data_IF_015043800429
#
_entry.id   IF_015043800429
#
_cell.length_a   1.000
_cell.length_b   1.000
_cell.length_c   1.000
_cell.angle_alpha   90.00
_cell.angle_beta   90.00
_cell.angle_gamma   90.00
#
_symmetry.space_group_name_H-M   'P 1'
#
loop_
_entity.id
_entity.type
_entity.pdbx_description
1 polymer ?
#
# COMPACT_ATOMS: atom_id res chain seq x y z
N UNK A 1 33.42 -7.61 -20.25
CA UNK A 1 33.06 -5.55 -20.42
C UNK A 1 32.96 -4.98 -21.36
N UNK A 2 32.14 -4.83 -21.61
CA UNK A 2 31.59 -3.81 -23.07
C UNK A 2 31.93 -2.30 -23.18
N UNK A 3 31.75 -1.57 -22.24
CA UNK A 3 32.06 -0.20 -21.74
C UNK A 3 33.12 -0.63 -19.88
N UNK A 4 34.13 -0.37 -19.99
CA UNK A 4 35.36 -0.74 -19.05
C UNK A 4 34.71 0.98 -18.29
N UNK A 5 34.89 2.25 -18.65
CA UNK A 5 34.22 3.36 -18.18
C UNK A 5 33.18 3.63 -17.23
N UNK A 6 32.02 2.95 -17.81
CA UNK A 6 30.35 3.12 -17.49
C UNK A 6 30.70 2.91 -15.86
N UNK A 7 29.87 3.70 -15.06
CA UNK A 7 29.74 3.33 -14.20
C UNK A 7 28.23 2.58 -13.76
N UNK A 8 27.96 1.51 -12.72
CA UNK A 8 27.05 0.85 -12.49
C UNK A 8 26.14 1.20 -11.85
N UNK A 9 25.04 1.47 -11.51
CA UNK A 9 24.15 1.65 -10.60
C UNK A 9 23.31 0.55 -10.78
N UNK A 10 22.23 0.31 -9.31
CA UNK A 10 21.11 -0.58 -9.37
C UNK A 10 20.33 0.28 -8.50
N UNK A 11 19.05 0.02 -8.81
CA UNK A 11 17.46 -0.04 -8.02
C UNK A 11 17.56 -0.93 -6.51
N UNK A 12 17.54 -0.57 -5.60
CA UNK A 12 17.87 -1.60 -4.44
C UNK A 12 16.41 -1.39 -3.62
N UNK A 13 15.29 -2.51 -4.41
CA UNK A 13 13.81 -2.18 -4.47
C UNK A 13 13.94 -2.95 -2.77
N UNK A 14 14.01 -4.31 -2.52
CA UNK A 14 13.82 -4.89 -1.61
C UNK A 14 15.25 -6.26 -1.38
N UNK A 15 15.84 -6.56 -0.71
CA UNK A 15 16.53 -7.30 -0.09
C UNK A 15 16.17 -8.66 0.78
N UNK A 16 15.51 -9.81 0.05
CA UNK A 16 15.18 -11.13 0.28
C UNK A 16 15.78 -12.00 1.77
N UNK A 17 15.77 -12.09 3.02
CA UNK A 17 15.71 -12.59 4.06
C UNK A 17 15.53 -14.03 4.75
N UNK A 18 15.64 -15.20 4.72
CA UNK A 18 15.18 -16.09 5.20
C UNK A 18 14.48 -15.94 6.30
N UNK A 19 15.03 -14.82 7.36
CA UNK A 19 14.49 -14.93 8.30
C UNK A 19 14.05 -13.28 9.19
N UNK A 20 13.47 -12.76 7.09
CA UNK A 20 13.01 -11.32 7.37
C UNK A 20 11.70 -10.59 8.00
N UNK A 21 11.99 -9.76 8.32
CA UNK A 21 10.91 -9.20 8.97
C UNK A 21 9.46 -9.55 8.37
N UNK A 22 9.11 -10.07 7.03
CA UNK A 22 8.24 -10.18 6.79
C UNK A 22 7.71 -11.56 6.58
N UNK A 23 8.72 -12.37 6.32
CA UNK A 23 8.55 -13.84 6.83
C UNK A 23 8.09 -14.71 7.75
N UNK A 24 6.92 -14.87 8.14
CA UNK A 24 6.63 -15.55 9.51
C UNK A 24 5.94 -14.57 10.04
N UNK A 25 5.85 -13.47 9.73
CA UNK A 25 5.02 -12.26 10.15
C UNK A 25 3.75 -12.35 10.47
N UNK A 26 3.11 -13.18 9.68
CA UNK A 26 1.99 -13.79 10.16
C UNK A 26 1.35 -15.40 10.55
N UNK A 27 1.28 -15.80 11.60
CA UNK A 27 1.41 -16.85 11.76
C UNK A 27 0.37 -18.05 11.04
N UNK A 28 -0.71 -17.59 10.94
CA UNK A 28 -1.98 -17.75 9.90
C UNK A 28 -0.94 -18.39 8.27
N UNK A 29 -0.01 -17.99 7.90
CA UNK A 29 0.64 -18.33 6.66
C UNK A 29 1.69 -18.22 6.88
N UNK A 30 2.63 -19.36 7.22
CA UNK A 30 3.69 -19.39 8.19
C UNK A 30 4.29 -20.53 6.75
N UNK A 31 5.81 -19.88 6.37
CA UNK A 31 6.38 -20.57 5.17
C UNK A 31 6.33 -22.27 5.40
N UNK A 32 6.17 -22.69 3.96
CA UNK A 32 5.35 -23.93 3.55
C UNK A 32 6.31 -25.13 3.92
N UNK A 33 7.95 -24.79 3.84
CA UNK A 33 8.83 -26.16 3.78
C UNK A 33 10.12 -25.11 4.12
N UNK A 34 10.94 -26.10 4.47
CA UNK A 34 12.17 -25.67 4.76
C UNK A 34 12.95 -24.95 3.27
N UNK A 35 12.68 -25.34 1.92
CA UNK A 35 13.34 -24.61 0.84
C UNK A 35 12.86 -23.55 0.55
N UNK A 36 12.11 -23.14 1.13
CA UNK A 36 11.76 -21.65 1.24
C UNK A 36 12.85 -20.51 1.52
N UNK A 37 13.41 -20.84 2.78
CA UNK A 37 14.87 -20.42 2.79
C UNK A 37 15.85 -20.14 1.44
N UNK A 38 15.66 -21.57 0.96
CA UNK A 38 16.70 -21.46 -0.36
C UNK A 38 15.28 -20.75 -1.46
N UNK A 39 14.75 -20.49 -1.60
CA UNK A 39 13.96 -20.37 -2.50
C UNK A 39 14.10 -18.32 -2.75
N UNK A 40 14.10 -17.94 -1.01
CA UNK A 40 14.33 -16.36 -1.04
C UNK A 40 15.86 -15.89 -1.24
N UNK A 41 16.27 -16.59 -0.98
CA UNK A 41 18.25 -17.04 -1.28
C UNK A 41 17.86 -16.77 -2.86
N UNK A 42 17.31 -17.60 -3.52
CA UNK A 42 17.29 -17.25 -5.24
C UNK A 42 17.00 -15.86 -5.43
N UNK A 43 16.02 -15.83 -5.31
CA UNK A 43 15.67 -13.97 -5.40
C UNK A 43 16.41 -13.18 -5.46
N UNK A 44 17.69 -13.09 -4.72
CA UNK A 44 18.40 -12.36 -4.16
C UNK A 44 19.75 -12.80 -5.31
N UNK A 45 19.84 -14.03 -6.11
CA UNK A 45 20.51 -14.07 -7.00
C UNK A 45 21.32 -12.66 -7.96
N UNK A 46 20.16 -11.93 -8.61
CA UNK A 46 20.93 -10.91 -9.05
C UNK A 46 21.56 -9.15 -8.33
N UNK A 47 21.04 -9.14 -7.24
CA UNK A 47 21.58 -8.42 -6.27
C UNK A 47 22.96 -8.55 -6.15
N UNK A 48 23.08 -10.04 -5.51
CA UNK A 48 24.54 -10.75 -5.42
C UNK A 48 25.10 -10.72 -6.57
N UNK A 49 24.96 -10.98 -7.77
CA UNK A 49 26.09 -10.31 -8.61
C UNK A 49 26.05 -9.30 -8.90
N UNK A 50 25.07 -8.09 -8.71
CA UNK A 50 25.56 -6.93 -8.99
C UNK A 50 26.14 -6.59 -8.07
N UNK A 51 26.40 -6.54 -6.73
CA UNK A 51 27.24 -6.41 -5.63
C UNK A 51 28.48 -5.62 -5.91
N UNK A 52 28.76 -6.82 -6.73
CA UNK A 52 30.43 -7.37 -7.16
C UNK A 52 30.70 -6.17 -8.03
N UNK A 53 30.28 -5.49 -8.97
CA UNK A 53 30.13 -4.32 -10.15
C UNK A 53 29.97 -3.05 -9.85
N UNK A 54 28.69 -3.17 -8.80
CA UNK A 54 27.83 -1.80 -9.18
C UNK A 54 28.80 -0.71 -7.99
N UNK A 55 29.01 0.21 -8.92
CA UNK A 55 29.42 1.59 -7.79
C UNK A 55 28.68 2.40 -7.19
N UNK A 56 27.46 1.98 -7.38
CA UNK A 56 26.50 2.77 -6.00
C UNK A 56 24.99 1.66 -6.65
N UNK A 57 24.31 2.56 -5.20
CA UNK A 57 22.72 2.11 -5.44
C UNK A 57 21.73 3.11 -4.73
N UNK A 58 20.18 2.89 -5.09
CA UNK A 58 19.49 3.91 -4.97
C UNK A 58 18.21 2.81 -4.40
N UNK A 59 17.75 3.58 -3.39
CA UNK A 59 16.68 3.18 -3.07
C UNK A 59 15.30 4.12 -2.16
N UNK A 60 14.18 3.73 -2.57
CA UNK A 60 13.25 4.30 -2.31
C UNK A 60 12.72 4.75 -1.08
N UNK A 61 13.39 3.85 0.18
CA UNK A 61 13.00 4.41 1.80
C UNK A 61 13.81 3.79 2.39
N UNK A 62 14.31 3.90 3.77
CA UNK A 62 15.35 3.79 4.56
C UNK A 62 15.18 2.38 5.07
N UNK A 63 13.74 2.22 5.31
CA UNK A 63 13.20 0.72 5.69
C UNK A 63 14.03 -0.39 4.77
N UNK A 64 13.65 0.19 2.88
CA UNK A 64 14.13 -1.19 2.14
C UNK A 64 15.71 -1.22 2.00
N UNK A 65 16.09 0.58 1.78
CA UNK A 65 17.83 0.12 1.88
C UNK A 65 18.26 -0.42 3.13
N UNK A 66 17.49 -0.90 4.42
CA UNK A 66 18.23 -1.64 5.56
C UNK A 66 17.95 -2.86 5.68
N UNK A 67 17.19 -3.33 4.40
CA UNK A 67 17.07 -4.84 4.00
C UNK A 67 18.65 -5.25 3.60
N UNK A 68 19.45 -4.45 2.72
CA UNK A 68 20.72 -4.57 1.98
C UNK A 68 21.52 -4.62 2.85
N UNK A 69 23.04 -5.79 2.74
CA UNK A 69 23.77 -6.24 3.40
C UNK A 69 24.64 -5.70 3.35
N UNK A 70 25.78 -5.35 4.62
CA UNK A 70 27.03 -5.14 4.05
C UNK A 70 27.84 -5.96 3.47
N UNK A 71 29.20 -5.10 2.48
CA UNK A 71 29.21 -3.50 2.63
C UNK A 71 28.27 -2.78 1.60
N UNK A 72 27.67 -3.47 0.94
CA UNK A 72 26.93 -2.82 -0.48
C UNK A 72 25.87 -1.24 0.42
N UNK A 73 25.30 -2.08 1.44
CA UNK A 73 24.19 -1.12 1.99
C UNK A 73 24.80 0.37 2.09
N UNK A 74 26.04 0.58 2.55
CA UNK A 74 26.77 1.71 2.42
C UNK A 74 26.85 2.36 1.31
N UNK A 75 27.12 2.07 0.21
CA UNK A 75 26.37 2.53 -1.35
C UNK A 75 25.47 2.99 -1.78
N UNK A 76 24.69 2.78 -0.69
CA UNK A 76 22.87 3.15 -1.15
C UNK A 76 22.44 4.28 -0.49
N UNK A 77 22.10 5.29 -1.62
CA UNK A 77 21.38 6.36 -1.54
C UNK A 77 20.17 6.47 -1.15
N UNK A 78 19.33 7.26 -0.05
CA UNK A 78 17.91 6.54 -0.39
C UNK A 78 17.15 7.94 -0.95
N UNK A 79 16.55 8.05 -1.64
CA UNK A 79 15.43 8.66 -2.67
C UNK A 79 14.72 7.88 -3.28
N UNK A 80 13.31 8.32 -3.33
CA UNK A 80 12.12 8.05 -3.53
C UNK A 80 11.83 8.39 -4.90
N UNK A 81 11.01 7.43 -5.43
CA UNK A 81 10.83 7.86 -7.29
C UNK A 81 9.84 8.67 -7.03
N UNK A 82 9.37 9.27 -6.35
CA UNK A 82 8.48 10.06 -6.34
C UNK A 82 6.58 10.25 -6.61
N UNK A 83 5.70 11.17 -6.21
CA UNK A 83 4.48 10.97 -6.82
C UNK A 83 4.01 12.44 -7.37
N UNK A 84 3.40 12.51 -8.35
CA UNK A 84 2.79 13.83 -9.03
C UNK A 84 2.06 14.10 -8.51
N UNK A 85 2.30 15.07 -7.09
CA UNK A 85 1.48 15.78 -5.95
C UNK A 85 0.48 16.78 -7.28
N UNK A 86 0.39 17.31 -8.15
CA UNK A 86 -0.27 18.25 -8.35
C UNK A 86 -1.31 17.62 -9.52
N UNK A 87 -0.95 16.05 -9.65
CA UNK A 87 -2.36 15.49 -10.69
C UNK A 87 -2.81 14.72 -9.47
N UNK A 88 -1.97 13.97 -8.05
CA UNK A 88 -3.00 13.61 -7.55
C UNK A 88 -3.27 14.27 -6.13
N UNK A 89 -4.15 15.40 -6.95
CA UNK A 89 -4.78 16.43 -5.55
C UNK A 89 -6.35 15.89 -5.05
N UNK A 90 -6.43 16.65 -3.85
CA UNK A 90 -7.90 16.48 -3.68
C UNK A 90 -8.77 17.20 -4.56
N UNK A 91 -9.76 16.74 -4.61
CA UNK A 91 -10.57 16.89 -5.94
C UNK A 91 -12.16 17.30 -5.09
N UNK A 92 -12.95 18.56 -4.78
CA UNK A 92 -14.31 18.75 -3.74
C UNK A 92 -15.46 18.04 -4.44
N UNK A 93 -15.02 18.22 -6.05
CA UNK A 93 -16.23 18.03 -6.99
C UNK A 93 -16.34 16.65 -7.60
N UNK A 94 -15.48 15.85 -6.89
CA UNK A 94 -15.58 14.67 -7.72
C UNK A 94 -16.34 13.34 -7.73
N UNK A 95 -16.92 12.94 -8.71
CA UNK A 95 -18.03 11.85 -8.21
C UNK A 95 -17.58 10.64 -9.68
N UNK A 96 -17.62 9.61 -8.74
CA UNK A 96 -17.28 8.34 -9.35
C UNK A 96 -18.69 7.46 -9.50
N UNK A 97 -19.31 7.35 -10.41
CA UNK A 97 -20.40 6.06 -11.02
C UNK A 97 -19.93 4.84 -11.18
N UNK A 98 -20.39 4.05 -10.12
CA UNK A 98 -20.38 2.41 -10.29
C UNK A 98 -21.43 1.93 -11.47
N UNK A 99 -21.41 1.23 -12.18
CA UNK A 99 -22.26 0.26 -13.02
C UNK A 99 -22.37 -0.92 -11.75
N UNK A 100 -24.04 -1.18 -11.45
CA UNK A 100 -24.33 -2.24 -10.50
C UNK A 100 -25.18 -3.42 -11.45
N UNK A 101 -24.85 -3.36 -13.01
CA UNK A 101 -25.90 -4.46 -13.95
C UNK A 101 -27.46 -3.68 -13.82
N UNK A 102 -28.15 -3.83 -14.85
CA UNK A 102 -29.57 -3.84 -14.72
C UNK A 102 -29.83 -2.57 -15.18
N UNK A 103 -28.69 -1.29 -15.74
CA UNK A 103 -29.52 -0.30 -15.63
C UNK A 103 -29.02 0.38 -14.41
N UNK A 104 -28.50 -0.03 -13.08
CA UNK A 104 -28.62 0.45 -12.23
C UNK A 104 -27.54 0.98 -11.86
N UNK A 105 -27.10 2.29 -11.92
CA UNK A 105 -25.43 3.25 -11.60
C UNK A 105 -25.97 3.77 -10.30
N UNK A 106 -24.48 3.61 -9.56
CA UNK A 106 -24.91 4.59 -8.27
C UNK A 106 -23.41 5.22 -8.51
N UNK A 107 -24.26 6.99 -8.35
CA UNK A 107 -22.81 7.81 -8.02
C UNK A 107 -22.62 7.85 -7.09
N UNK A 108 -21.56 8.05 -6.92
CA UNK A 108 -20.81 8.63 -5.17
C UNK A 108 -20.02 9.80 -5.43
N UNK A 109 -20.07 10.51 -4.35
CA UNK A 109 -19.23 11.98 -3.89
C UNK A 109 -18.85 12.23 -3.01
N UNK A 110 -18.47 13.16 -2.74
CA UNK A 110 -18.16 13.71 -0.99
C UNK A 110 -18.75 13.59 0.07
N UNK A 111 -20.13 13.67 -0.44
CA UNK A 111 -21.10 13.69 0.93
C UNK A 111 -21.33 12.32 1.28
N UNK A 112 -21.00 11.14 0.74
CA UNK A 112 -20.92 9.62 0.71
C UNK A 112 -19.50 9.59 1.86
N UNK A 113 -20.05 8.00 2.97
CA UNK A 113 -19.36 7.52 3.50
C UNK A 113 -18.79 6.93 2.91
N UNK A 114 -16.90 6.76 2.00
CA UNK A 114 -16.53 5.87 1.22
C UNK A 114 -15.44 5.48 2.13
N UNK A 115 -15.34 4.38 2.24
CA UNK A 115 -14.09 3.50 2.55
C UNK A 115 -13.45 2.64 1.93
N UNK A 116 -12.11 3.28 1.31
CA UNK A 116 -11.39 2.72 0.28
C UNK A 116 -10.18 1.91 0.79
N UNK A 117 -10.31 0.35 0.21
CA UNK A 117 -8.80 -0.36 -0.05
C UNK A 117 -8.12 -0.82 -1.03
N UNK A 118 -7.25 -0.54 -1.27
CA UNK A 118 -6.47 -0.55 -2.59
C UNK A 118 -5.42 -1.62 -2.95
N UNK A 119 -5.40 -2.45 -3.31
CA UNK A 119 -3.79 -3.40 -3.58
C UNK A 119 -3.78 -3.50 -5.08
N UNK A 120 -2.04 -4.15 -5.19
CA UNK A 120 -2.46 -4.54 -6.65
C UNK A 120 -3.24 -5.98 -7.07
N UNK A 121 -3.12 -6.68 -5.71
CA UNK A 121 -3.65 -8.44 -5.60
C UNK A 121 -4.66 -8.26 -4.23
N UNK A 122 -5.46 -8.75 -4.18
CA UNK A 122 -6.15 -8.87 -2.76
C UNK A 122 -6.06 -10.30 -2.12
N UNK A 123 -4.14 -10.17 -1.20
CA UNK A 123 -3.75 -10.98 -0.61
C UNK A 123 -3.26 -11.18 0.70
N UNK A 124 -3.15 -12.12 0.91
CA UNK A 124 -2.87 -11.83 3.02
C UNK A 124 -1.52 -10.57 3.13
N UNK A 125 -0.48 -10.93 2.80
CA UNK A 125 0.64 -9.98 2.35
C UNK A 125 -0.10 -8.43 2.47
N UNK A 126 -1.08 -7.73 1.77
CA UNK A 126 -1.46 -6.97 1.69
C UNK A 126 -2.75 -6.86 3.07
N UNK A 127 -2.78 -7.31 3.63
CA UNK A 127 -4.16 -7.63 5.24
C UNK A 127 -5.49 -7.78 4.59
N UNK A 128 -5.30 -8.25 3.18
CA UNK A 128 -6.80 -8.31 2.68
C UNK A 128 -7.36 -9.29 3.49
N UNK A 129 -7.36 -10.18 4.14
CA UNK A 129 -7.64 -11.18 5.25
C UNK A 129 -8.23 -10.27 6.37
N UNK A 130 -7.42 -9.24 7.17
CA UNK A 130 -7.57 -8.47 8.33
C UNK A 130 -8.97 -7.09 7.70
N UNK A 131 -8.74 -6.60 6.41
CA UNK A 131 -9.62 -5.83 6.33
C UNK A 131 -10.91 -6.54 5.70
N UNK A 132 -11.09 -7.87 5.41
CA UNK A 132 -12.36 -8.59 5.19
C UNK A 132 -13.01 -8.76 6.72
N UNK A 133 -12.50 -9.43 7.62
CA UNK A 133 -12.83 -9.60 8.74
C UNK A 133 -13.35 -8.23 9.78
N UNK A 134 -12.50 -7.07 9.28
CA UNK A 134 -13.17 -6.09 9.88
C UNK A 134 -14.91 -5.28 9.60
N UNK A 135 -14.93 -6.20 8.42
CA UNK A 135 -16.48 -5.84 7.24
C UNK A 135 -17.48 -6.01 8.48
N UNK A 136 -17.64 -7.16 9.06
CA UNK A 136 -19.20 -7.82 9.29
C UNK A 136 -19.34 -6.18 10.78
N UNK A 137 -19.13 -6.03 11.28
CA UNK A 137 -19.15 -5.19 12.66
C UNK A 137 -18.98 -3.78 11.93
N UNK A 138 -17.90 -3.29 10.68
CA UNK A 138 -17.76 -2.03 10.50
C UNK A 138 -19.31 -1.68 9.82
N UNK A 139 -19.87 -2.26 8.88
CA UNK A 139 -20.90 -2.35 8.16
C UNK A 139 -22.46 -2.29 8.80
N UNK A 140 -22.05 -2.60 9.96
CA UNK A 140 -23.29 -2.95 11.06
C UNK A 140 -23.29 -1.41 11.60
N UNK A 141 -22.02 -1.19 12.41
CA UNK A 141 -21.56 0.49 12.47
C UNK A 141 -21.84 1.49 12.06
N UNK A 142 -21.79 1.35 10.95
CA UNK A 142 -22.18 2.42 9.49
C UNK A 142 -22.72 2.22 8.62
N UNK A 143 -24.39 2.11 8.79
CA UNK A 143 -24.98 1.44 8.04
C UNK A 143 -25.36 2.80 6.21
N UNK A 144 -24.57 3.82 6.40
CA UNK A 144 -24.63 4.43 5.39
C UNK A 144 -23.10 4.19 4.72
N UNK A 145 -22.00 3.56 5.48
CA UNK A 145 -21.09 3.68 4.81
C UNK A 145 -20.87 2.85 3.24
N UNK A 146 -20.01 3.13 2.46
CA UNK A 146 -19.78 2.23 0.98
C UNK A 146 -18.09 1.55 1.23
N UNK A 147 -17.90 0.25 0.66
CA UNK A 147 -16.49 0.03 0.28
C UNK A 147 -16.45 -0.26 -0.88
N UNK A 148 -15.03 0.16 -1.31
CA UNK A 148 -14.47 -0.16 -2.67
C UNK A 148 -13.35 -0.40 -2.00
N UNK A 149 -13.17 -2.03 -3.01
CA UNK A 149 -12.12 -2.97 -3.15
C UNK A 149 -11.67 -2.81 -4.11
N UNK A 150 -10.50 -2.20 -4.43
CA UNK A 150 -9.37 -2.69 -5.51
C UNK A 150 -8.17 -3.08 -5.55
N UNK A 151 -8.25 -4.61 -6.51
CA UNK A 151 -7.09 -5.20 -6.62
C UNK A 151 -7.45 -6.52 -7.48
N UNK A 152 -6.64 -7.34 -7.83
CA UNK A 152 -6.97 -8.34 -8.55
C UNK A 152 -6.67 -9.37 -7.91
N UNK A 153 -7.11 -10.21 -8.67
CA UNK A 153 -7.82 -12.00 -8.16
C UNK A 153 -6.12 -12.48 -7.69
N UNK A 154 -5.21 -12.17 -8.62
CA UNK A 154 -3.64 -13.05 -8.56
C UNK A 154 -2.94 -12.54 -7.32
N UNK A 155 -1.84 -13.04 -7.13
CA UNK A 155 -0.49 -13.02 -6.24
C UNK A 155 0.38 -12.40 -6.57
N UNK A 156 0.88 -10.77 -5.60
CA UNK A 156 2.30 -10.77 -6.09
C UNK A 156 3.40 -10.69 -5.46
N UNK A 157 3.02 -10.93 -4.08
CA UNK A 157 4.10 -11.52 -3.02
C UNK A 157 4.19 -12.62 -1.83
N UNK A 158 2.72 -13.08 -1.70
CA UNK A 158 2.92 -13.99 -0.95
C UNK A 158 2.88 -15.32 -1.39
N UNK A 159 2.31 -16.70 -0.83
CA UNK A 159 2.33 -17.45 -1.48
C UNK A 159 0.27 -18.02 -2.02
N UNK A 160 0.62 -18.53 -3.19
CA UNK A 160 -0.88 -18.88 -3.46
C UNK A 160 -1.73 -19.76 -2.90
N UNK A 161 -2.91 -19.91 -2.57
CA UNK A 161 -3.74 -20.62 -1.99
C UNK A 161 -3.63 -22.14 -2.93
N UNK A 162 -4.13 -23.04 -1.62
CA UNK A 162 -4.12 -24.30 -2.47
C UNK A 162 -5.04 -24.76 -3.49
N UNK A 163 -5.13 -25.42 -4.25
CA UNK A 163 -6.20 -25.89 -5.33
C UNK A 163 -7.13 -24.94 -6.15
N UNK A 164 -6.06 -24.14 -7.15
CA UNK A 164 -6.28 -23.31 -7.38
C UNK A 164 -7.67 -22.23 -7.10
N UNK A 165 -7.48 -22.02 -6.04
CA UNK A 165 -8.46 -20.93 -5.18
C UNK A 165 -7.91 -19.61 -5.08
N UNK A 166 -8.54 -18.47 -5.08
CA UNK A 166 -8.22 -17.49 -4.82
C UNK A 166 -8.67 -16.09 -3.63
N UNK A 167 -7.25 -15.96 -2.89
CA UNK A 167 -7.47 -15.51 -1.74
C UNK A 167 -8.38 -14.42 -1.55
N UNK A 168 -9.60 -13.53 -2.53
CA UNK A 168 -10.29 -12.84 -2.58
C UNK A 168 -11.61 -13.73 -2.32
N UNK A 169 -11.66 -14.50 -2.82
CA UNK A 169 -12.74 -15.89 -2.73
C UNK A 169 -12.76 -16.23 -1.28
N UNK A 170 -11.74 -16.82 -1.19
CA UNK A 170 -11.80 -17.26 0.10
C UNK A 170 -12.61 -16.30 1.38
N UNK A 171 -11.39 -15.18 1.68
CA UNK A 171 -12.12 -14.78 2.59
C UNK A 171 -13.24 -14.05 2.41
N UNK A 172 -13.65 -13.37 1.16
CA UNK A 172 -14.98 -12.84 0.86
C UNK A 172 -16.16 -14.32 1.56
N UNK A 173 -15.76 -15.70 1.35
CA UNK A 173 -16.81 -16.98 1.78
C UNK A 173 -16.67 -16.62 3.25
N UNK A 174 -15.71 -16.70 3.97
CA UNK A 174 -15.50 -16.51 5.40
C UNK A 174 -16.23 -15.53 6.02
N UNK A 175 -16.33 -14.38 5.43
CA UNK A 175 -17.15 -13.13 5.86
C UNK A 175 -18.43 -13.21 5.51
N UNK A 176 -19.31 -13.51 4.63
CA UNK A 176 -20.39 -13.15 3.85
C UNK A 176 -21.24 -13.81 5.05
N UNK A 177 -20.99 -14.99 5.55
CA UNK A 177 -22.35 -15.50 6.40
C UNK A 177 -22.63 -14.50 7.28
N UNK A 178 -21.89 -13.91 8.03
CA UNK A 178 -21.54 -12.45 8.83
C UNK A 178 -22.09 -11.30 8.40
N UNK A 179 -22.41 -11.27 7.19
CA UNK A 179 -23.04 -9.60 6.86
C UNK A 179 -24.12 -9.98 5.62
N UNK A 180 -25.32 -9.39 6.62
CA UNK A 180 -26.76 -9.25 5.64
C UNK A 180 -26.66 -9.21 4.05
N UNK A 181 -27.38 -9.39 3.59
CA UNK A 181 -27.40 -9.24 2.25
C UNK A 181 -27.75 -7.70 1.32
N UNK A 182 -28.09 -6.75 2.40
CA UNK A 182 -28.28 -5.23 2.17
C UNK A 182 -27.36 -5.09 2.64
N UNK A 183 -26.20 -5.18 3.78
CA UNK A 183 -25.08 -4.53 3.79
C UNK A 183 -23.86 -5.40 2.91
N UNK A 184 -23.74 -6.32 2.27
CA UNK A 184 -23.39 -6.91 1.51
C UNK A 184 -22.89 -5.90 0.36
N UNK A 185 -24.35 -5.67 -0.32
CA UNK A 185 -24.70 -4.97 -1.08
C UNK A 185 -24.17 -3.37 -1.00
N UNK A 186 -23.51 -3.18 -0.54
CA UNK A 186 -22.43 -1.73 0.09
C UNK A 186 -20.87 -2.18 -0.16
N UNK A 187 -20.54 -3.46 -0.12
CA UNK A 187 -19.20 -3.62 -0.42
C UNK A 187 -18.52 -4.10 -1.81
N UNK A 188 -18.08 -2.94 -2.73
CA UNK A 188 -18.31 -3.17 -4.22
C UNK A 188 -16.62 -3.50 -4.23
N UNK A 189 -16.34 -4.68 -5.12
CA UNK A 189 -15.15 -5.15 -5.56
C UNK A 189 -14.66 -4.63 -7.48
N UNK A 190 -13.87 -3.60 -7.15
CA UNK A 190 -13.78 -3.16 -8.80
C UNK A 190 -12.69 -3.57 -9.48
N UNK A 191 -11.77 -5.02 -9.12
CA UNK A 191 -11.22 -5.41 -9.24
C UNK A 191 -9.87 -4.35 -10.04
N UNK A 192 -9.13 -4.65 -11.02
CA UNK A 192 -8.12 -3.58 -11.53
C UNK A 192 -8.53 -2.56 -12.15
N UNK A 193 -8.16 -1.38 -11.55
CA UNK A 193 -8.58 -0.24 -12.46
C UNK A 193 -7.61 0.60 -12.85
N UNK A 194 -8.08 1.32 -14.36
CA UNK A 194 -6.85 2.28 -14.69
C UNK A 194 -6.42 2.93 -14.04
N UNK A 195 -5.42 4.07 -14.34
CA UNK A 195 -4.90 4.91 -13.46
C UNK A 195 -5.28 6.26 -13.17
N UNK A 196 -6.37 6.55 -14.21
CA UNK A 196 -7.01 7.46 -14.85
C UNK A 196 -8.09 7.25 -13.78
N UNK A 197 -9.25 6.06 -13.46
CA UNK A 197 -9.76 6.08 -12.36
C UNK A 197 -9.27 6.12 -10.91
N UNK A 198 -8.29 5.58 -10.99
CA UNK A 198 -7.99 5.20 -9.42
C UNK A 198 -7.64 6.34 -8.56
N UNK A 199 -7.17 7.49 -9.30
CA UNK A 199 -7.32 9.03 -8.87
C UNK A 199 -8.70 9.27 -8.10
N UNK A 200 -9.31 9.65 -9.04
CA UNK A 200 -10.83 9.98 -8.86
C UNK A 200 -11.48 9.10 -7.48
N UNK A 201 -11.10 7.92 -7.07
CA UNK A 201 -11.29 6.77 -6.04
C UNK A 201 -10.56 7.44 -4.93
N UNK A 202 -9.22 7.38 -4.79
CA UNK A 202 -8.59 8.28 -3.92
C UNK A 202 -9.10 9.46 -3.31
N UNK A 203 -9.56 10.39 -3.88
CA UNK A 203 -10.11 11.70 -4.07
C UNK A 203 -11.24 11.49 -3.63
N UNK A 204 -12.24 10.65 -3.63
CA UNK A 204 -13.59 10.02 -2.89
C UNK A 204 -13.73 9.85 -1.97
N UNK A 205 -12.55 9.26 -1.65
CA UNK A 205 -12.04 8.37 -0.10
C UNK A 205 -12.66 9.16 1.06
N UNK A 206 -13.50 8.50 1.83
CA UNK A 206 -13.44 9.17 3.27
C UNK A 206 -12.72 8.52 4.25
N UNK A 207 -12.37 7.30 4.20
CA UNK A 207 -11.60 6.52 4.99
C UNK A 207 -10.38 5.73 4.14
N UNK A 208 -9.30 6.09 3.97
CA UNK A 208 -8.28 4.92 3.28
C UNK A 208 -7.72 4.05 4.15
N UNK A 209 -8.08 2.65 3.84
CA UNK A 209 -7.16 1.22 4.99
C UNK A 209 -6.10 1.11 4.25
N UNK A 210 -4.87 1.12 4.72
CA UNK A 210 -3.82 0.38 4.45
C UNK A 210 -2.93 -0.34 5.26
N UNK A 211 -2.82 -1.80 4.80
CA UNK A 211 -2.56 -2.85 5.67
C UNK A 211 -1.23 -3.34 4.76
N UNK A 212 -0.42 -3.97 5.51
CA UNK A 212 1.20 -4.58 5.11
C UNK A 212 2.05 -5.17 5.92
N UNK A 213 2.46 -6.39 5.09
CA UNK A 213 3.33 -7.03 5.95
C UNK A 213 4.75 -6.13 6.09
N UNK A 214 5.48 -6.11 6.94
CA UNK A 214 6.76 -5.73 6.87
C UNK A 214 7.63 -6.12 5.77
N UNK A 215 7.24 -4.73 4.65
CA UNK A 215 7.65 -5.45 3.46
C UNK A 215 8.13 -3.72 2.75
N UNK A 216 7.43 -3.95 1.89
CA UNK A 216 7.89 -2.14 0.84
C UNK A 216 6.91 -1.35 0.75
N UNK A 217 7.25 -0.15 0.82
CA UNK A 217 6.13 0.87 1.12
C UNK A 217 5.51 1.00 -0.46
N UNK A 218 4.17 0.80 -0.80
CA UNK A 218 3.54 1.07 -1.89
C UNK A 218 3.64 2.65 -2.25
N UNK A 219 3.81 3.04 -3.48
CA UNK A 219 2.98 4.00 -3.81
C UNK A 219 1.70 4.16 -3.87
N UNK A 220 0.68 4.15 -3.81
CA UNK A 220 -1.05 3.67 -3.33
C UNK A 220 -0.99 4.74 -2.26
N UNK A 221 -0.41 4.21 -1.20
CA UNK A 221 -0.16 4.94 0.22
C UNK A 221 -0.11 6.47 0.16
N UNK A 222 1.45 6.53 -1.11
CA UNK A 222 1.71 7.60 -0.78
C UNK A 222 0.62 9.22 -1.81
N UNK A 223 0.29 8.02 -2.66
CA UNK A 223 -0.84 8.60 -3.49
C UNK A 223 -2.21 9.18 -2.72
N UNK A 224 -2.28 8.42 -1.92
CA UNK A 224 -3.92 8.21 -1.13
C UNK A 224 -3.27 9.53 0.37
N UNK A 225 -2.13 9.64 0.57
CA UNK A 225 -1.93 10.75 1.23
C UNK A 225 -1.90 12.29 0.42
N UNK A 226 -1.24 12.37 -0.59
CA UNK A 226 -1.30 13.46 -1.74
C UNK A 226 -2.83 13.35 -1.94
N UNK A 227 -3.87 12.38 -1.94
CA UNK A 227 -5.27 13.31 -2.50
C UNK A 227 -5.93 13.46 -1.12
N UNK A 228 -5.29 13.63 0.36
CA UNK A 228 -5.66 14.07 1.46
C UNK A 228 -6.61 12.94 2.12
N UNK A 229 -6.00 11.92 2.04
CA UNK A 229 -6.88 10.77 2.56
C UNK A 229 -7.07 10.85 4.14
N UNK A 230 -7.85 11.05 4.62
CA UNK A 230 -7.84 10.05 5.92
C UNK A 230 -7.29 8.77 6.10
N UNK A 231 -6.25 8.24 6.54
CA UNK A 231 -5.78 7.05 6.56
C UNK A 231 -5.54 6.06 7.78
N UNK A 232 -5.86 5.18 7.62
CA UNK A 232 -5.88 4.13 8.94
C UNK A 232 -5.01 2.78 8.49
N UNK A 233 -3.76 3.09 8.70
CA UNK A 233 -2.69 2.09 8.16
C UNK A 233 -1.84 0.97 9.17
N UNK A 234 -1.44 -0.01 9.20
CA UNK A 234 -0.74 -1.26 9.55
C UNK A 234 0.15 -0.56 10.62
N UNK A 235 0.46 -0.59 11.68
CA UNK A 235 1.87 -0.30 12.72
C UNK A 235 3.00 -1.11 12.12
N UNK A 236 3.26 -1.51 10.96
CA UNK A 236 4.69 -2.20 10.66
C UNK A 236 5.18 -1.16 10.26
N UNK A 237 6.96 -1.75 10.26
CA UNK A 237 8.30 -0.43 9.82
C UNK A 237 7.95 0.35 8.96
N UNK A 238 7.59 -0.34 7.85
CA UNK A 238 8.02 0.66 6.33
C UNK A 238 7.02 1.84 6.28
N UNK A 239 5.94 1.84 7.12
CA UNK A 239 4.90 2.59 6.87
C UNK A 239 5.25 4.03 7.92
N UNK A 240 5.95 3.49 8.71
CA UNK A 240 6.83 4.55 9.89
C UNK A 240 7.95 5.83 9.36
N UNK A 241 8.21 5.49 8.30
CA UNK A 241 8.39 6.46 7.48
C UNK A 241 7.35 7.91 6.92
N UNK A 242 6.41 7.23 6.43
CA UNK A 242 5.27 8.06 5.95
C UNK A 242 3.96 8.44 6.59
N UNK A 243 3.68 7.74 7.76
CA UNK A 243 2.47 7.44 8.42
C UNK A 243 2.87 7.90 10.19
N UNK A 244 2.57 9.25 10.79
CA UNK A 244 2.95 9.39 12.35
C UNK A 244 1.49 9.45 12.52
N UNK A 245 1.59 8.76 13.74
CA UNK A 245 0.29 8.42 14.44
C UNK A 245 0.17 9.76 15.00
N UNK A 246 -1.65 9.64 14.64
CA UNK A 246 -2.66 10.47 14.89
C UNK A 246 -2.28 12.26 14.48
N UNK A 247 -0.77 12.24 13.20
CA UNK A 247 -0.10 13.30 12.80
C UNK A 247 -0.59 13.58 11.28
N UNK A 248 -0.12 12.24 10.51
CA UNK A 248 -0.62 12.16 9.23
C UNK A 248 -1.03 10.98 8.81
N UNK A 249 -1.82 10.45 9.92
CA UNK A 249 -2.52 9.22 9.41
C UNK A 249 -2.87 8.46 10.70
N UNK A 250 -3.52 7.66 11.21
CA UNK A 250 -3.49 6.37 12.37
C UNK A 250 -2.84 5.16 12.32
N UNK A 251 -2.39 4.74 12.70
CA UNK A 251 -1.56 3.58 12.46
C UNK A 251 -2.14 2.29 13.66
N UNK A 252 -2.20 1.41 13.65
CA UNK A 252 -3.50 -0.04 14.23
C UNK A 252 -2.54 -1.21 13.93
N UNK A 253 -2.62 -2.13 14.79
CA UNK A 253 -2.01 -3.02 14.87
C UNK A 253 -2.42 -4.26 13.88
N UNK A 254 -2.09 -4.89 13.12
CA UNK A 254 -2.19 -5.55 11.59
C UNK A 254 -3.01 -7.00 12.03
N UNK A 255 -2.98 -7.72 13.58
CA UNK A 255 -3.48 -8.32 13.64
C UNK A 255 -5.22 -8.05 14.64
N UNK A 256 -5.45 -6.85 14.33
CA UNK A 256 -6.72 -6.45 15.37
C UNK A 256 -7.58 -5.83 14.16
N UNK A 257 -8.97 -6.89 13.74
CA UNK A 257 -9.50 -5.77 12.74
C UNK A 257 -10.97 -5.72 13.68
N UNK A 258 -10.71 -5.96 14.90
CA UNK A 258 -11.89 -4.81 16.05
C UNK A 258 -11.38 -3.65 15.96
N UNK A 259 -9.59 -3.12 16.62
CA UNK A 259 -8.98 -2.03 16.51
C UNK A 259 -9.24 -1.37 14.86
N UNK A 260 -8.95 -1.76 13.96
CA UNK A 260 -9.31 -1.42 12.52
C UNK A 260 -10.94 -0.78 12.62
N UNK A 261 -11.27 -1.72 12.80
CA UNK A 261 -13.03 -0.96 12.59
C UNK A 261 -13.08 0.40 13.48
N UNK A 262 -12.82 -0.16 14.59
CA UNK A 262 -12.62 1.46 15.64
C UNK A 262 -12.11 2.48 15.03
N UNK A 263 -10.84 2.71 15.08
CA UNK A 263 -10.06 3.50 14.20
C UNK A 263 -10.89 4.05 12.86
N UNK A 264 -11.34 3.24 11.69
CA UNK A 264 -12.37 3.71 10.88
C UNK A 264 -13.68 4.39 11.20
N UNK A 265 -14.29 3.87 12.13
CA UNK A 265 -15.32 4.42 12.77
C UNK A 265 -15.65 5.69 13.26
N UNK A 266 -14.52 5.87 14.30
CA UNK A 266 -14.11 7.14 14.40
C UNK A 266 -13.71 8.36 13.68
N UNK A 267 -13.15 8.10 12.76
CA UNK A 267 -12.58 8.73 11.70
C UNK A 267 -13.87 9.40 10.38
N UNK A 268 -14.92 8.31 10.09
CA UNK A 268 -16.20 8.76 9.78
C UNK A 268 -16.88 9.75 10.60
N UNK A 269 -16.93 9.70 12.21
CA UNK A 269 -17.98 10.40 13.03
C UNK A 269 -16.91 11.76 12.64
N UNK A 270 -15.77 11.42 12.65
CA UNK A 270 -14.88 13.28 13.40
C UNK A 270 -14.21 13.86 12.21
N UNK A 271 -15.62 14.65 10.93
CA UNK A 271 -14.73 15.01 9.98
C UNK A 271 -13.91 16.52 10.42
N UNK A 272 -13.69 16.98 11.29
CA UNK A 272 -12.53 17.71 11.31
C UNK A 272 -11.24 17.44 11.70
N UNK A 273 -11.42 15.95 12.42
CA UNK A 273 -9.87 15.12 12.37
C UNK A 273 -9.83 14.16 11.17
N UNK A 274 -10.50 14.20 10.67
CA UNK A 274 -10.14 13.58 9.27
C UNK A 274 -9.07 14.46 8.47
N UNK A 275 -10.19 15.57 8.11
CA UNK A 275 -9.54 16.73 7.09
C UNK A 275 -8.30 17.15 8.11
N UNK A 276 -7.92 17.15 9.00
CA UNK A 276 -6.67 17.38 10.10
C UNK A 276 -6.20 16.45 9.96
N UNK A 277 -5.64 15.53 9.59
CA UNK A 277 -4.89 14.15 9.45
C UNK A 277 -5.03 14.71 7.51
N UNK A 278 -5.75 14.14 6.60
CA UNK A 278 -5.87 14.45 5.24
C UNK A 278 -4.96 15.57 4.59
N UNK A 279 -5.05 16.70 5.43
CA UNK A 279 -4.03 17.88 5.23
C UNK A 279 -2.72 17.56 5.55
N UNK A 280 -2.73 17.26 6.37
CA UNK A 280 -0.76 16.62 7.03
C UNK A 280 -0.50 15.87 6.36
N UNK A 281 -1.01 14.52 6.24
CA UNK A 281 -0.73 13.84 4.90
C UNK A 281 -0.59 14.08 3.94
N UNK A 282 -1.35 15.00 2.77
CA UNK A 282 -0.76 15.52 1.96
C UNK A 282 0.49 17.06 1.93
N UNK A 283 0.05 17.58 3.18
CA UNK A 283 1.55 18.46 3.44
C UNK A 283 2.74 17.58 3.43
N UNK A 284 3.18 16.31 4.28
CA UNK A 284 3.59 15.37 4.15
C UNK A 284 4.24 14.70 2.93
N UNK A 285 3.28 14.15 2.35
CA UNK A 285 3.65 14.00 1.02
C UNK A 285 4.30 14.74 0.05
N UNK A 286 3.48 15.96 -0.10
CA UNK A 286 4.22 17.72 -0.82
C UNK A 286 5.97 17.63 -0.49
N UNK A 287 6.34 17.88 0.74
CA UNK A 287 7.38 17.90 1.35
C UNK A 287 8.80 16.88 1.23
N UNK A 288 7.60 15.80 0.99
CA UNK A 288 9.27 14.69 1.30
C UNK A 288 9.18 13.45 0.05
N UNK A 289 8.00 13.66 -0.74
CA UNK A 289 7.74 12.69 -2.29
C UNK A 289 7.40 13.42 -3.26
N UNK A 290 7.00 14.64 -3.48
CA UNK A 290 6.65 15.25 -4.95
C UNK A 290 7.83 14.99 -5.72
N UNK A 291 7.20 14.74 -6.68
CA UNK A 291 8.39 13.96 -7.96
C UNK A 291 9.00 15.22 -8.46
N UNK A 292 8.64 16.46 -8.77
CA UNK A 292 8.91 17.44 -9.58
C UNK A 292 9.86 18.26 -9.01
N UNK A 293 9.53 18.58 -7.00
CA UNK A 293 10.02 19.68 -6.30
C UNK A 293 11.28 18.65 -5.45
N UNK A 294 11.11 17.62 -5.44
CA UNK A 294 11.92 16.86 -4.36
C UNK A 294 12.65 15.51 -4.77
N UNK A 295 11.65 15.13 -5.75
CA UNK A 295 12.62 13.38 -5.67
C UNK A 295 13.21 13.47 -6.78
N UNK A 296 13.03 14.21 -8.04
CA UNK A 296 13.31 14.25 -9.23
C UNK A 296 15.16 14.66 -9.26
N UNK A 297 14.73 16.16 -8.56
CA UNK A 297 16.11 16.92 -8.49
C UNK A 297 16.87 16.38 -7.80
N UNK A 298 17.06 15.27 -7.03
CA UNK A 298 17.51 14.44 -5.72
C UNK A 298 18.42 13.34 -6.76
N UNK A 299 17.28 12.85 -7.62
CA UNK A 299 17.81 11.51 -8.51
C UNK A 299 19.06 12.00 -9.65
N UNK A 300 18.28 13.40 -9.83
CA UNK A 300 19.14 14.06 -10.89
C UNK A 300 20.38 14.02 -10.49
N UNK A 301 20.83 15.26 -9.67
CA UNK A 301 21.75 15.71 -8.22
C UNK A 301 22.82 14.13 -8.30
N UNK A 302 22.11 12.99 -7.90
CA UNK A 302 22.33 11.41 -7.32
C UNK A 302 23.48 10.93 -8.53
N UNK A 303 22.86 11.13 -10.27
CA UNK A 303 23.10 10.69 -11.35
C UNK A 303 24.77 11.06 -11.43
N UNK A 304 24.31 12.88 -11.58
CA UNK A 304 25.35 13.72 -11.69
C UNK A 304 26.72 13.70 -11.00
N UNK A 305 26.43 12.77 -9.76
CA UNK A 305 27.48 12.59 -8.60
C UNK A 305 28.60 11.51 -8.95
N UNK A 306 27.37 10.52 -9.88
CA UNK A 306 28.23 9.29 -10.21
C UNK A 306 29.38 9.55 -11.39
N UNK A 307 29.03 10.67 -12.51
CA UNK A 307 29.72 10.77 -13.63
C UNK A 307 31.20 11.87 -13.63
N UNK A 308 30.94 12.39 -12.14
CA UNK A 308 32.30 13.00 -11.54
C UNK A 308 33.10 12.23 -11.34
#
# INVERSE_FOLDING_TARGET
EVWPQARLAIYCEFFYHPHGADVGFDPEFPPKDAGDACRLRLKNLNNLLHFEVADAGMSPTHWQASTFPEPFRSKITVVHDGIDTQAVAPNPQVQLTLNQGQNQNLTLTKADEVITFVNRNLEPYRGYHVFMRSLPELLKRRPKARVLIVGGDDVSYGARPEHGRKWKDIFASEVRPKISDADWGRVHFLGNVPYQHFIPLLQLSTVHVYLTYPFVLSWSLLEAMSAGCAIVASDTQPLHEAIKHNETGRLVNFFDPAGLTEQVCQLLEQPQERQRLGRNARAFAQQNYDLQTVCLPRQLQWVQGLMA
#
